data_IF_233236064072
#
_entry.id   IF_233236064072
#
_cell.length_a   1.000
_cell.length_b   1.000
_cell.length_c   1.000
_cell.angle_alpha   90.00
_cell.angle_beta   90.00
_cell.angle_gamma   90.00
#
_symmetry.space_group_name_H-M   'P 1'
#
loop_
_entity.id
_entity.type
_entity.pdbx_description
1 polymer ?
#
# COMPACT_ATOMS: atom_id res chain seq x y z
N UNK A 1 -20.21 0.12 25.84
CA UNK A 1 -20.43 0.06 25.41
C UNK A 1 -20.18 -0.45 25.07
N UNK A 2 -19.75 0.00 25.18
CA UNK A 2 -19.76 -0.39 24.09
C UNK A 2 -19.15 -0.46 23.58
N UNK A 3 -18.98 -0.35 23.32
CA UNK A 3 -19.08 0.21 23.04
C UNK A 3 -18.73 -0.33 22.72
N UNK A 4 -18.74 0.24 22.83
CA UNK A 4 -18.16 0.09 22.43
C UNK A 4 -17.98 -0.38 21.82
N UNK A 5 -17.39 0.20 21.90
CA UNK A 5 -17.31 -0.01 21.22
C UNK A 5 -17.74 -0.10 20.62
N UNK A 6 -17.47 0.36 21.19
CA UNK A 6 -17.40 0.02 19.88
C UNK A 6 -16.89 0.10 19.92
N UNK A 7 -17.05 0.59 20.25
CA UNK A 7 -16.36 0.57 19.39
C UNK A 7 -16.42 0.43 19.31
N UNK A 8 -16.46 0.91 19.79
CA UNK A 8 -16.22 0.64 18.83
C UNK A 8 -16.26 0.91 18.57
N UNK A 9 -15.90 0.80 19.16
CA UNK A 9 -15.84 0.53 18.83
C UNK A 9 -15.57 0.13 17.97
N UNK A 10 -15.04 0.66 17.79
CA UNK A 10 -15.18 0.15 17.23
C UNK A 10 -15.07 -0.55 16.48
N UNK A 11 -14.56 0.01 16.76
CA UNK A 11 -14.52 -0.49 15.93
C UNK A 11 -14.21 -0.92 16.10
N UNK A 12 -13.99 -0.85 16.38
CA UNK A 12 -13.87 -1.73 16.16
C UNK A 12 -13.92 -2.32 16.62
N UNK A 13 -13.61 -1.83 16.11
CA UNK A 13 -13.39 -2.48 16.41
C UNK A 13 -13.15 -2.68 16.29
N UNK A 14 -13.00 -2.90 16.50
CA UNK A 14 -12.58 -2.99 16.49
C UNK A 14 -11.85 -3.92 15.85
N UNK A 15 -11.80 -3.12 16.31
CA UNK A 15 -11.42 -3.77 16.03
C UNK A 15 -10.42 -4.07 16.57
N UNK A 16 -10.19 -3.93 16.42
CA UNK A 16 -9.67 -4.25 16.87
C UNK A 16 -8.57 -3.99 16.27
N UNK A 17 -8.43 -3.95 16.55
CA UNK A 17 -7.51 -3.75 15.86
C UNK A 17 -6.67 -4.20 16.38
N UNK A 18 -6.92 -3.85 16.73
CA UNK A 18 -5.63 -4.06 16.57
C UNK A 18 -4.61 -3.90 16.12
N UNK A 19 -4.05 -3.45 16.35
CA UNK A 19 -3.28 -3.00 15.89
C UNK A 19 -3.08 -2.65 15.25
N UNK A 20 -3.15 -3.05 14.43
CA UNK A 20 -2.71 -2.87 13.78
C UNK A 20 -2.73 -2.49 12.79
N UNK A 21 -1.89 -2.10 12.07
CA UNK A 21 -1.92 -2.46 10.93
C UNK A 21 -1.29 -3.79 10.59
N UNK A 22 -0.80 -4.55 11.69
CA UNK A 22 0.22 -5.66 11.47
C UNK A 22 -0.80 -6.94 11.02
N UNK A 23 -1.89 -6.67 11.14
CA UNK A 23 -3.16 -7.36 11.16
C UNK A 23 -3.24 -7.78 9.44
N UNK A 24 -2.90 -6.87 8.85
CA UNK A 24 -3.59 -7.21 7.52
C UNK A 24 -2.03 -7.92 6.85
N UNK A 25 -2.84 -8.64 5.88
CA UNK A 25 -1.93 -9.48 5.22
C UNK A 25 -1.84 -8.83 3.58
N UNK A 26 -0.59 -8.32 2.80
CA UNK A 26 0.20 -8.19 2.23
C UNK A 26 -0.27 -8.93 1.12
N UNK A 27 -0.82 -9.00 -0.54
CA UNK A 27 -0.86 -10.35 -1.56
C UNK A 27 -0.35 -9.59 -2.63
N UNK A 28 0.59 -10.48 -2.95
CA UNK A 28 0.78 -9.50 -4.49
C UNK A 28 0.98 -10.77 -5.61
N UNK A 29 0.19 -9.93 -6.70
CA UNK A 29 0.21 -10.87 -7.87
C UNK A 29 1.43 -11.15 -8.36
N UNK A 30 1.86 -12.30 -9.35
CA UNK A 30 3.11 -12.86 -9.83
C UNK A 30 3.68 -11.43 -10.47
N UNK A 31 2.68 -10.87 -11.45
CA UNK A 31 2.96 -9.79 -12.22
C UNK A 31 3.52 -8.33 -11.34
N UNK A 32 3.02 -8.20 -10.28
CA UNK A 32 3.64 -7.12 -8.81
C UNK A 32 4.80 -7.51 -8.62
N UNK A 33 4.92 -8.88 -8.22
CA UNK A 33 6.09 -8.93 -7.70
C UNK A 33 6.99 -8.79 -8.58
N UNK A 34 7.57 -9.49 -9.69
CA UNK A 34 8.34 -9.14 -10.55
C UNK A 34 8.27 -7.82 -10.96
N UNK A 35 7.30 -6.82 -11.01
CA UNK A 35 7.69 -5.49 -10.86
C UNK A 35 8.32 -4.66 -9.73
N UNK A 36 8.24 -5.11 -8.65
CA UNK A 36 8.95 -4.67 -7.79
C UNK A 36 10.25 -5.19 -7.57
N UNK A 37 10.49 -6.99 -8.12
CA UNK A 37 12.19 -7.02 -8.20
C UNK A 37 12.83 -6.13 -9.19
N UNK A 38 12.42 -6.21 -10.27
CA UNK A 38 13.02 -5.70 -11.21
C UNK A 38 13.20 -3.70 -10.55
N UNK A 39 12.45 -3.46 -10.13
CA UNK A 39 12.50 -2.10 -9.71
C UNK A 39 13.63 -2.03 -8.58
N UNK A 40 13.78 -2.91 -7.70
CA UNK A 40 14.58 -2.79 -6.59
C UNK A 40 15.95 -3.16 -7.05
N UNK A 41 16.20 -3.79 -8.36
CA UNK A 41 17.43 -4.32 -9.29
C UNK A 41 17.82 -3.30 -9.94
N UNK A 42 16.93 -2.29 -10.76
CA UNK A 42 17.57 -1.13 -11.12
C UNK A 42 17.34 0.01 -10.22
N UNK A 43 17.31 0.20 -8.69
CA UNK A 43 17.08 0.95 -7.94
C UNK A 43 18.72 0.59 -7.49
N UNK A 44 19.31 -0.89 -7.00
CA UNK A 44 20.57 -0.77 -6.45
C UNK A 44 21.76 -0.03 -8.02
N UNK A 45 21.35 -0.62 -9.08
CA UNK A 45 22.18 0.43 -10.22
C UNK A 45 21.95 1.47 -10.90
N UNK A 46 21.53 2.14 -10.03
CA UNK A 46 21.27 3.80 -10.97
C UNK A 46 21.75 4.65 -9.95
N UNK A 47 21.96 5.29 -10.76
CA UNK A 47 22.73 6.73 -10.08
C UNK A 47 21.97 7.57 -8.90
N UNK A 48 20.79 7.92 -9.51
CA UNK A 48 19.10 7.95 -9.08
C UNK A 48 19.11 7.48 -7.11
N UNK A 49 19.59 8.47 -6.34
CA UNK A 49 19.30 8.10 -4.94
C UNK A 49 17.93 8.16 -4.40
N UNK A 50 17.34 6.32 -4.37
CA UNK A 50 16.04 6.81 -3.51
C UNK A 50 16.26 6.73 -2.30
N UNK A 51 14.45 6.89 -1.47
CA UNK A 51 14.59 6.32 -0.46
C UNK A 51 15.04 5.17 0.23
N UNK A 52 16.05 4.68 1.14
CA UNK A 52 16.56 3.70 1.77
C UNK A 52 14.76 3.40 2.58
N UNK A 53 14.87 4.16 3.21
CA UNK A 53 12.87 3.27 3.94
C UNK A 53 12.14 2.62 2.95
N UNK A 54 11.60 3.56 1.66
CA UNK A 54 11.04 3.46 0.97
C UNK A 54 11.39 1.51 0.11
N UNK A 55 12.93 1.71 -0.15
CA UNK A 55 13.24 0.28 -0.51
C UNK A 55 13.15 -0.62 0.18
N UNK A 56 13.13 -0.53 1.35
CA UNK A 56 13.38 -1.79 3.26
C UNK A 56 11.94 -1.93 2.70
N UNK A 57 10.71 -0.96 2.53
CA UNK A 57 9.42 -1.47 2.56
C UNK A 57 8.95 -2.24 1.81
N UNK A 58 9.75 -2.38 0.59
CA UNK A 58 9.19 -3.03 -0.72
C UNK A 58 9.73 -4.55 -0.46
N UNK A 59 11.39 -4.53 0.28
CA UNK A 59 11.91 -5.70 0.57
C UNK A 59 11.16 -6.53 1.13
N UNK A 60 10.73 -5.89 2.15
CA UNK A 60 9.69 -6.65 3.34
C UNK A 60 8.49 -7.19 2.96
N UNK A 61 7.75 -6.28 2.31
CA UNK A 61 6.47 -6.81 0.94
C UNK A 61 6.73 -8.66 -0.01
N UNK A 62 8.39 -7.81 -0.39
CA UNK A 62 8.92 -9.21 -1.07
C UNK A 62 8.85 -10.56 0.12
N UNK A 63 9.21 -10.15 1.27
CA UNK A 63 9.44 -11.58 2.25
C UNK A 63 8.00 -12.13 2.54
N UNK A 64 7.39 -10.99 3.13
CA UNK A 64 6.06 -11.32 3.57
C UNK A 64 4.55 -11.91 2.77
N UNK A 65 4.66 -10.98 1.73
CA UNK A 65 3.48 -11.62 0.92
C UNK A 65 3.34 -12.86 0.85
N UNK A 66 1.68 -12.85 0.64
CA UNK A 66 1.49 -13.78 0.29
C UNK A 66 0.78 -13.84 -1.34
N UNK A 67 0.74 -14.86 -1.99
CA UNK A 67 1.38 -15.38 -3.21
C UNK A 67 -0.62 -15.31 -4.20
N UNK A 68 -0.66 -14.30 -5.03
CA UNK A 68 -2.10 -14.65 -5.23
C UNK A 68 -2.01 -15.40 -7.22
N UNK A 69 -2.26 -16.66 -6.58
CA UNK A 69 -2.70 -16.96 -8.18
C UNK A 69 -3.49 -16.78 -9.33
N UNK A 70 -3.27 -16.27 -10.05
CA UNK A 70 -4.25 -15.91 -11.30
C UNK A 70 -4.67 -14.68 -11.13
N UNK A 71 -5.73 -14.11 -11.29
CA UNK A 71 -6.30 -13.14 -11.30
C UNK A 71 -6.06 -12.12 -10.14
N UNK A 72 -5.75 -11.26 -9.72
CA UNK A 72 -6.03 -10.49 -8.58
C UNK A 72 -7.49 -10.18 -8.09
N UNK A 73 -7.93 -10.24 -7.01
CA UNK A 73 -9.27 -9.52 -6.76
C UNK A 73 -9.52 -8.33 -6.97
N UNK A 74 -10.62 -7.85 -6.97
CA UNK A 74 -10.75 -6.72 -7.57
C UNK A 74 -10.47 -5.11 -6.38
N UNK A 75 -10.76 -6.17 -4.91
CA UNK A 75 -10.35 -5.41 -3.81
C UNK A 75 -8.35 -5.10 -3.63
N UNK A 76 -8.08 -5.78 -4.10
CA UNK A 76 -6.12 -5.86 -3.75
C UNK A 76 -5.98 -4.79 -4.60
N UNK A 77 -4.94 -3.72 -4.12
CA UNK A 77 -4.18 -2.82 -4.95
C UNK A 77 -2.77 -2.97 -5.62
N UNK A 78 -2.99 -3.47 -7.02
CA UNK A 78 -2.16 -3.57 -7.75
C UNK A 78 -1.48 -3.10 -8.89
N UNK A 79 -0.79 -3.08 -9.59
CA UNK A 79 -0.13 -2.44 -10.53
C UNK A 79 -1.46 -1.89 -11.26
N UNK A 80 -1.53 -0.55 -12.05
CA UNK A 80 -2.52 -0.01 -12.55
C UNK A 80 -3.78 0.13 -11.91
N UNK A 81 -4.26 -0.24 -10.23
CA UNK A 81 -5.32 -0.05 -9.50
C UNK A 81 -5.18 1.42 -9.59
N UNK A 82 -6.70 1.86 -9.26
CA UNK A 82 -6.96 3.14 -8.64
C UNK A 82 -7.41 2.73 -7.13
N UNK A 83 -6.37 3.71 -6.65
CA UNK A 83 -6.56 3.86 -5.12
C UNK A 83 -7.25 4.74 -4.58
N UNK A 84 -7.80 4.80 -3.55
CA UNK A 84 -7.96 6.03 -2.71
C UNK A 84 -7.92 5.52 -1.42
N UNK A 85 -7.74 6.36 0.00
CA UNK A 85 -6.52 6.33 0.83
C UNK A 85 -6.90 7.27 1.97
N UNK A 86 -7.22 7.10 3.31
CA UNK A 86 -7.36 8.60 4.03
C UNK A 86 -6.13 8.28 4.94
N UNK A 87 -5.06 9.49 4.91
CA UNK A 87 -4.25 9.16 5.70
C UNK A 87 -4.20 10.52 7.03
N UNK A 88 -4.08 10.16 8.09
CA UNK A 88 -4.40 10.79 9.51
C UNK A 88 -6.46 10.91 9.22
N UNK A 89 -6.78 10.01 9.02
CA UNK A 89 -8.20 10.59 9.39
C UNK A 89 -8.85 11.38 8.62
N UNK A 90 -8.24 12.17 7.79
CA UNK A 90 -8.57 13.41 7.04
C UNK A 90 -8.08 13.77 5.47
N UNK A 91 -7.10 13.50 5.14
CA UNK A 91 -6.48 13.73 4.13
C UNK A 91 -6.36 12.51 3.13
N UNK A 92 -7.38 13.24 1.85
CA UNK A 92 -7.70 11.88 0.39
C UNK A 92 -6.70 11.85 0.07
N UNK A 93 -6.01 10.71 -0.20
CA UNK A 93 -4.80 10.49 -1.57
C UNK A 93 -5.65 9.72 -2.63
N UNK A 94 -5.36 9.83 -3.50
CA UNK A 94 -5.84 8.95 -4.76
C UNK A 94 -5.51 9.36 -6.05
N UNK A 95 -5.23 8.14 -6.82
CA UNK A 95 -4.42 8.05 -7.82
C UNK A 95 -4.44 6.37 -8.67
N UNK A 96 -4.08 6.15 -9.44
CA UNK A 96 -3.24 4.93 -10.09
C UNK A 96 -1.98 4.69 -9.56
N UNK A 97 -1.88 3.35 -9.01
CA UNK A 97 -0.43 2.73 -8.58
C UNK A 97 0.18 2.41 -10.09
N UNK A 98 1.29 2.82 -10.37
CA UNK A 98 2.19 2.85 -11.23
C UNK A 98 3.83 2.47 -11.14
N UNK A 99 4.12 1.59 -11.61
CA UNK A 99 5.85 1.27 -12.08
C UNK A 99 6.29 1.86 -12.55
N UNK A 100 5.52 3.44 -12.98
CA UNK A 100 6.58 4.06 -14.18
C UNK A 100 7.52 4.70 -13.26
N UNK A 101 8.70 5.08 -13.60
CA UNK A 101 9.68 5.70 -13.37
C UNK A 101 9.87 7.16 -13.29
N UNK A 102 9.14 7.92 -14.14
CA UNK A 102 8.21 9.19 -14.41
C UNK A 102 7.46 9.14 -13.43
N UNK A 103 6.96 10.49 -12.48
CA UNK A 103 5.42 10.29 -12.37
C UNK A 103 5.35 11.54 -13.17
N UNK A 104 3.41 10.92 -13.24
CA UNK A 104 2.25 11.81 -13.55
C UNK A 104 1.40 12.07 -12.96
N UNK A 105 0.78 13.24 -13.46
CA UNK A 105 -0.33 13.65 -12.71
C UNK A 105 -1.33 12.60 -12.11
N UNK A 106 -1.83 12.26 -11.35
CA UNK A 106 -3.05 11.32 -11.05
C UNK A 106 -2.19 10.03 -10.57
N UNK A 107 -1.06 9.88 -10.92
CA UNK A 107 -0.49 8.50 -10.27
C UNK A 107 0.03 8.52 -9.00
N UNK A 108 0.34 7.46 -8.60
CA UNK A 108 0.84 6.87 -7.07
C UNK A 108 2.10 6.03 -7.34
N UNK A 109 3.25 6.86 -7.23
CA UNK A 109 4.52 5.68 -7.85
C UNK A 109 4.67 4.74 -6.75
N UNK A 110 5.08 3.79 -6.97
CA UNK A 110 5.44 2.50 -6.17
C UNK A 110 6.91 3.14 -5.47
N UNK A 111 7.85 3.87 -6.53
CA UNK A 111 8.68 4.18 -5.23
C UNK A 111 8.59 5.27 -4.52
N UNK A 112 7.31 5.43 -4.12
CA UNK A 112 7.25 6.56 -3.29
C UNK A 112 6.38 6.32 -1.88
N UNK A 113 7.16 6.66 -0.79
CA UNK A 113 6.48 6.06 0.55
C UNK A 113 5.47 5.54 0.56
N UNK A 114 4.22 6.35 -0.18
CA UNK A 114 2.66 5.77 -0.01
C UNK A 114 2.71 4.84 -1.12
N UNK A 115 2.98 4.91 -2.39
CA UNK A 115 2.94 3.57 -3.20
C UNK A 115 3.45 2.20 -2.73
N UNK A 116 4.51 2.50 -2.19
CA UNK A 116 4.90 1.60 -1.62
C UNK A 116 4.55 0.34 -0.75
N UNK A 117 3.54 1.77 0.51
CA UNK A 117 2.95 0.84 1.34
C UNK A 117 1.58 0.55 1.02
N UNK A 118 0.85 0.92 -0.03
CA UNK A 118 -0.38 0.95 -0.65
C UNK A 118 -0.21 -0.81 -1.75
N UNK A 119 0.58 -0.94 -2.16
CA UNK A 119 0.67 -1.91 -2.89
C UNK A 119 0.64 -3.53 -1.93
N UNK A 120 -0.81 -4.42 -2.54
CA UNK A 120 -0.70 -5.16 -2.17
C UNK A 120 -1.85 -5.36 -0.97
N UNK A 121 -2.32 -3.64 -0.76
CA UNK A 121 -3.33 -3.47 0.39
C UNK A 121 -4.80 -4.08 0.09
N UNK A 122 -5.39 -4.50 0.86
CA UNK A 122 -7.09 -4.66 0.27
C UNK A 122 -7.57 -3.77 0.71
N UNK A 123 -9.01 -3.24 -0.29
CA UNK A 123 -9.50 -2.08 0.19
C UNK A 123 -10.01 -2.24 1.86
N UNK A 124 -10.23 -1.53 2.85
CA UNK A 124 -11.03 -1.47 3.91
C UNK A 124 -9.62 -1.47 4.92
N UNK A 125 -8.13 -2.21 4.80
CA UNK A 125 -7.38 -2.29 5.36
C UNK A 125 -6.52 -1.00 5.62
N UNK A 126 -5.67 -1.23 7.19
CA UNK A 126 -5.47 0.09 7.60
C UNK A 126 -3.63 -0.49 7.71
N UNK A 127 -3.06 0.57 8.18
CA UNK A 127 -1.54 -0.12 8.22
C UNK A 127 -1.02 1.51 8.65
N UNK A 128 0.30 1.94 8.92
CA UNK A 128 1.10 3.31 9.13
C UNK A 128 1.58 3.49 8.23
N UNK A 129 1.34 4.47 7.98
CA UNK A 129 2.36 4.87 7.21
C UNK A 129 4.03 6.04 7.47
N UNK A 130 4.69 5.14 7.37
CA UNK A 130 6.10 5.85 7.67
C UNK A 130 6.75 7.44 6.96
N UNK A 131 7.14 8.06 7.64
CA UNK A 131 7.38 9.26 7.10
C UNK A 131 8.96 9.40 7.31
N UNK A 132 9.95 9.90 6.68
CA UNK A 132 11.65 9.93 6.44
C UNK A 132 12.09 10.46 7.45
N UNK A 133 10.85 11.74 7.80
CA UNK A 133 11.24 12.14 9.43
C UNK A 133 11.36 11.46 10.69
N UNK A 134 10.83 10.31 10.65
CA UNK A 134 10.28 9.28 11.74
C UNK A 134 9.22 9.28 12.12
N UNK A 135 8.08 10.31 11.45
CA UNK A 135 6.94 10.66 12.07
C UNK A 135 6.11 9.42 11.56
N UNK A 136 5.38 8.79 11.96
CA UNK A 136 4.17 8.05 11.27
C UNK A 136 2.93 8.68 11.39
N UNK A 137 2.02 7.88 10.58
CA UNK A 137 0.59 8.71 9.99
C UNK A 137 -0.53 7.37 9.90
N UNK A 138 -1.41 7.43 10.51
CA UNK A 138 -2.68 6.46 10.20
C UNK A 138 -2.85 6.46 8.26
N UNK A 139 -2.85 4.75 8.10
CA UNK A 139 -3.36 5.12 6.69
C UNK A 139 -4.60 3.83 6.33
N UNK A 140 -5.56 4.27 5.82
CA UNK A 140 -6.69 3.63 5.83
C UNK A 140 -7.01 3.44 4.12
N UNK A 141 -7.09 2.06 3.51
CA UNK A 141 -7.60 2.19 2.02
C UNK A 141 -9.15 2.06 2.13
N UNK A 142 -9.62 3.22 1.15
CA UNK A 142 -11.03 2.90 1.55
C UNK A 142 -11.22 2.63 0.05
N UNK A 143 -11.02 2.38 -0.82
CA UNK A 143 -11.82 2.43 -2.28
C UNK A 143 -10.58 1.67 -3.18
N UNK A 144 -10.16 0.78 -3.94
CA UNK A 144 -9.38 0.07 -4.97
C UNK A 144 -10.60 -0.16 -6.11
N UNK A 145 -10.18 0.19 -7.22
CA UNK A 145 -10.72 0.29 -8.59
C UNK A 145 -9.68 -0.99 -8.99
N UNK A 146 -10.89 -1.39 -10.04
CA UNK A 146 -10.06 -2.29 -10.85
C UNK A 146 -8.92 -2.02 -11.98
N UNK A 147 -7.71 -2.72 -12.33
CA UNK A 147 -6.63 -1.96 -13.32
C UNK A 147 -7.02 -1.74 -14.83
N UNK A 148 -6.93 -0.20 -15.10
CA UNK A 148 -7.45 -0.27 -16.29
C UNK A 148 -6.56 -0.81 -17.40
N UNK A 149 -7.25 -1.54 -18.59
CA UNK A 149 -6.78 -1.77 -19.58
C UNK A 149 -7.59 -1.07 -20.09
N UNK A 150 -6.36 -0.71 -21.55
CA UNK A 150 -6.38 0.01 -22.51
C UNK A 150 -6.50 -1.10 -23.99
#
# INVERSE_FOLDING_TARGET
MVIPDVTGSTIPRHGKPEAGGGDYKCRLTKADRLGIERFLSFAGNSSVVYSQLMLDILHQKLKVAVAIEGVAPSDVATFGSYISCVVDEKDIESGVLSFGLVTRAGEIPIHSLLGATLIGMSAGQSTILLSEDGTTRSLVVTQVGAPFTV
#
